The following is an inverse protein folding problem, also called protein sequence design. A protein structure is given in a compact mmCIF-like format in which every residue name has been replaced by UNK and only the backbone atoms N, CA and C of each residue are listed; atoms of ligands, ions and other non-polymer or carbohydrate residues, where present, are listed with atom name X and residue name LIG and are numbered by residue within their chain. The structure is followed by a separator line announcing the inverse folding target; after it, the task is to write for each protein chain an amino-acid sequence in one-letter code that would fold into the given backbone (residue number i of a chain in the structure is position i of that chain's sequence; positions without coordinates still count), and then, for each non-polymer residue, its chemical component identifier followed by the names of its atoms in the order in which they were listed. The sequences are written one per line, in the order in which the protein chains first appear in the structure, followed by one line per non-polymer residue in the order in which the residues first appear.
data_IF_416966089638
#
_entry.id   IF_416966089638
#
_cell.length_a   1.000
_cell.length_b   1.000
_cell.length_c   1.000
_cell.angle_alpha   90.00
_cell.angle_beta   90.00
_cell.angle_gamma   90.00
#
_symmetry.space_group_name_H-M   'P 1'
#
loop_
_entity.id
_entity.type
_entity.pdbx_description
1 polymer ?
#
# COMPACT_ATOMS: atom_id res chain seq x y z
N UNK A 1 17.49 0.70 -4.20
CA UNK A 1 18.08 -0.28 -4.61
C UNK A 1 16.97 -1.09 -5.15
N UNK A 2 17.00 -2.10 -5.96
CA UNK A 2 16.05 -2.72 -6.82
C UNK A 2 15.33 -3.75 -5.78
N UNK A 3 15.74 -3.99 -5.19
CA UNK A 3 15.32 -5.25 -4.17
C UNK A 3 14.19 -5.10 -3.53
N UNK A 4 13.82 -3.44 -2.80
CA UNK A 4 12.52 -2.87 -2.53
C UNK A 4 11.48 -3.31 -3.50
N UNK A 5 11.37 -2.82 -4.43
CA UNK A 5 10.32 -3.24 -5.44
C UNK A 5 9.57 -4.00 -6.28
N UNK A 6 10.66 -4.84 -6.08
CA UNK A 6 10.37 -6.48 -6.47
C UNK A 6 9.45 -7.29 -5.29
N UNK A 7 9.58 -6.99 -3.76
CA UNK A 7 9.05 -7.91 -2.67
C UNK A 7 7.84 -6.67 -2.34
N UNK A 8 7.66 -5.38 -2.77
CA UNK A 8 6.32 -4.86 -2.58
C UNK A 8 5.54 -5.10 -4.32
N UNK A 9 5.98 -5.31 -5.11
CA UNK A 9 4.92 -6.04 -6.11
C UNK A 9 4.69 -7.61 -5.94
N UNK A 10 5.17 -8.04 -4.86
CA UNK A 10 4.64 -9.53 -4.27
C UNK A 10 3.92 -9.40 -3.47
N UNK A 11 3.84 -8.56 -2.86
CA UNK A 11 2.86 -7.25 -1.58
C UNK A 11 1.64 -7.53 -2.64
N UNK A 12 2.13 -6.63 -3.55
CA UNK A 12 1.16 -5.71 -4.09
C UNK A 12 0.30 -6.59 -5.10
N UNK A 13 0.57 -7.96 -5.38
CA UNK A 13 -0.02 -8.89 -6.27
C UNK A 13 -0.70 -9.51 -5.10
N UNK A 14 -0.39 -10.23 -3.80
CA UNK A 14 -1.27 -10.75 -2.82
C UNK A 14 -2.56 -9.67 -2.30
N UNK A 15 -2.38 -8.43 -2.44
CA UNK A 15 -3.22 -7.44 -2.01
C UNK A 15 -4.42 -7.23 -2.92
N UNK A 16 -4.06 -6.69 -4.27
CA UNK A 16 -4.84 -6.84 -5.24
C UNK A 16 -5.35 -7.99 -5.32
N UNK A 17 -6.82 -7.92 -4.86
CA UNK A 17 -7.94 -9.50 -4.88
C UNK A 17 -8.08 -9.57 -6.46
N UNK A 18 -8.72 -8.70 -7.31
CA UNK A 18 -8.79 -8.79 -8.29
C UNK A 18 -7.95 -8.59 -9.79
N UNK A 19 -7.20 -8.14 -9.24
CA UNK A 19 -6.37 -8.46 -10.47
C UNK A 19 -6.15 -7.13 -10.99
N UNK A 20 -6.94 -6.48 -10.92
CA UNK A 20 -7.20 -5.21 -12.03
C UNK A 20 -6.01 -3.88 -11.83
N UNK A 21 -4.72 -4.20 -11.29
CA UNK A 21 -3.42 -3.59 -11.03
C UNK A 21 -3.60 -2.16 -10.32
N UNK A 22 -4.32 -2.31 -9.45
CA UNK A 22 -4.74 -1.33 -8.09
C UNK A 22 -5.61 -2.61 -7.29
N UNK A 23 -5.00 -1.32 -5.84
CA UNK A 23 -5.47 -1.65 -4.38
C UNK A 23 -6.02 -0.94 -3.80
N UNK A 24 -7.18 -1.15 -3.37
CA UNK A 24 -8.53 -0.22 -2.76
C UNK A 24 -8.17 0.41 -1.42
N UNK A 25 -8.30 1.34 -0.92
CA UNK A 25 -8.12 1.37 0.80
C UNK A 25 -8.80 0.27 1.60
N UNK A 26 -9.71 -0.72 1.22
CA UNK A 26 -9.80 -1.51 2.16
C UNK A 26 -8.91 -2.55 2.33
N UNK A 27 -8.46 -3.28 0.68
CA UNK A 27 -8.11 -4.32 0.84
C UNK A 27 -6.30 -4.37 1.05
N UNK A 28 -6.01 -2.63 1.16
CA UNK A 28 -4.37 -2.23 1.73
C UNK A 28 -4.06 -2.39 2.86
N UNK A 29 -5.33 -1.52 3.35
CA UNK A 29 -6.15 -1.57 5.05
C UNK A 29 -5.64 -2.86 5.72
N UNK A 30 -6.12 -4.25 4.98
CA UNK A 30 -5.82 -5.14 5.46
C UNK A 30 -3.95 -5.56 5.81
N UNK A 31 -3.52 -5.25 4.71
CA UNK A 31 -2.03 -4.95 4.89
C UNK A 31 -1.33 -4.26 5.76
N UNK A 32 -1.82 -3.08 5.85
CA UNK A 32 -1.39 -1.78 7.13
C UNK A 32 -1.58 -2.23 8.25
N UNK A 33 -2.76 -3.13 8.40
CA UNK A 33 -3.11 -3.95 9.43
C UNK A 33 -1.87 -4.93 10.09
N UNK A 34 -1.89 -5.93 9.29
CA UNK A 34 -0.66 -7.10 9.32
C UNK A 34 0.92 -6.07 9.76
N UNK A 35 0.97 -5.20 9.53
CA UNK A 35 2.06 -3.92 9.45
C UNK A 35 2.49 -4.11 11.24
N UNK A 36 1.58 -4.10 12.04
CA UNK A 36 1.03 -3.49 13.45
C UNK A 36 1.46 -2.26 14.06
N UNK A 37 0.94 -1.51 12.60
CA UNK A 37 1.07 0.12 13.10
C UNK A 37 -0.29 0.55 13.45
N UNK A 38 0.11 1.46 13.84
CA UNK A 38 -1.45 2.07 14.80
C UNK A 38 -2.37 3.07 13.57
N UNK A 39 -3.26 2.23 13.93
CA UNK A 39 -4.87 3.21 12.29
C UNK A 39 -4.69 4.62 11.96
N UNK A 40 -4.17 5.49 13.08
CA UNK A 40 -3.77 6.77 12.81
C UNK A 40 -2.87 6.79 11.81
N UNK A 41 -1.63 6.32 11.97
CA UNK A 41 -0.56 6.03 10.73
C UNK A 41 -0.80 5.65 9.75
N UNK A 42 -1.83 4.44 9.59
CA UNK A 42 -2.03 3.69 8.57
C UNK A 42 -2.53 4.78 7.57
N UNK A 43 -3.58 5.80 8.25
CA UNK A 43 -4.50 6.67 7.66
C UNK A 43 -3.51 7.66 7.46
N UNK A 44 -2.49 8.06 8.07
CA UNK A 44 -1.81 9.48 7.32
C UNK A 44 -0.72 8.67 6.76
N UNK A 45 0.09 7.69 5.93
CA UNK A 45 0.62 6.89 4.85
C UNK A 45 -0.36 6.70 4.30
N UNK A 46 -1.76 6.12 4.37
CA UNK A 46 -2.74 6.17 3.33
C UNK A 46 -2.47 7.75 2.31
N UNK A 47 -2.99 8.61 3.31
CA UNK A 47 -3.34 9.77 2.87
C UNK A 47 -1.99 10.49 1.83
N UNK A 48 -0.99 10.41 2.66
CA UNK A 48 0.12 10.80 1.60
C UNK A 48 0.50 9.87 0.37
N UNK A 49 -0.22 7.91 0.63
CA UNK A 49 0.25 8.09 -0.83
C UNK A 49 -1.05 7.79 -1.57
N UNK A 50 -2.33 8.41 -1.53
CA UNK A 50 -3.55 8.43 -1.68
C UNK A 50 -3.68 9.95 -2.78
N UNK A 51 -2.90 10.52 -3.14
CA UNK A 51 -2.71 11.99 -3.28
C UNK A 51 -4.10 13.10 -4.11
N UNK A 52 -4.32 11.44 -4.87
CA UNK A 52 -5.70 11.77 -6.15
C UNK A 52 -6.87 11.73 -4.93
N UNK A 53 -7.00 11.06 -3.81
CA UNK A 53 -7.92 11.13 -2.94
C UNK A 53 -9.27 9.73 -3.85
N UNK A 54 -8.87 8.76 -4.89
CA UNK A 54 -9.37 8.30 -5.62
C UNK A 54 -9.47 6.93 -4.77
N UNK A 55 -9.68 6.81 -3.55
CA UNK A 55 -9.89 5.52 -3.01
C UNK A 55 -8.90 4.03 -3.36
N UNK A 56 -7.74 4.04 -4.04
CA UNK A 56 -7.23 2.72 -5.12
C UNK A 56 -5.91 3.39 -4.98
N UNK A 57 -5.19 2.62 -4.64
CA UNK A 57 -3.77 3.18 -5.08
C UNK A 57 -2.95 2.22 -5.99
N UNK A 58 -2.38 3.15 -7.03
CA UNK A 58 -1.63 2.38 -8.01
C UNK A 58 -0.57 1.60 -7.76
N UNK A 59 0.32 0.58 -8.53
CA UNK A 59 1.60 0.08 -8.14
C UNK A 59 2.82 0.57 -7.49
N UNK A 60 2.44 1.69 -7.96
CA UNK A 60 3.97 2.79 -7.49
C UNK A 60 3.51 3.27 -6.03
N UNK A 61 1.85 4.24 -5.60
CA UNK A 61 1.42 4.34 -4.46
C UNK A 61 1.72 3.55 -3.70
N UNK A 62 1.68 1.97 -3.84
CA UNK A 62 1.72 1.25 -2.94
C UNK A 62 2.71 0.77 -2.52
N UNK A 63 4.18 1.08 -3.18
CA UNK A 63 5.45 1.17 -3.05
C UNK A 63 6.27 1.70 -2.14
N UNK A 64 5.56 3.63 -2.66
CA UNK A 64 5.50 4.30 -1.70
C UNK A 64 4.91 4.50 -0.10
N UNK A 65 3.77 3.79 -0.11
CA UNK A 65 3.16 3.48 0.81
C UNK A 65 3.88 2.58 2.30
N UNK A 66 4.39 1.34 1.42
CA UNK A 66 4.77 -0.06 2.13
C UNK A 66 6.49 0.92 2.57
N UNK A 67 7.48 1.91 1.71
CA UNK A 67 8.57 2.24 2.05
C UNK A 67 8.09 3.36 3.31
N UNK A 68 7.11 3.86 3.29
CA UNK A 68 6.81 4.71 4.15
C UNK A 68 6.43 4.04 5.87
N UNK A 69 5.95 2.80 5.43
CA UNK A 69 5.79 1.67 6.59
C UNK A 69 6.38 0.94 6.92
N UNK A 70 7.98 0.50 6.02
CA UNK A 70 9.37 0.36 6.65
C UNK A 70 10.06 1.29 7.14
N UNK A 71 10.00 2.59 6.80
CA UNK A 71 10.85 3.42 8.00
C UNK A 71 10.52 3.94 9.15
#
# INVERSE_FOLDING_TARGET
PLSERGRYDDIFLKTDADLDGFVSGLEVKDIFMQSGLSQNLLAHIWALADTRQIGKLTREQFALAMHLIQK
#
